data_IF_250977318266
#
_entry.id   IF_250977318266
#
_cell.length_a   1.000
_cell.length_b   1.000
_cell.length_c   1.000
_cell.angle_alpha   90.00
_cell.angle_beta   90.00
_cell.angle_gamma   90.00
#
_symmetry.space_group_name_H-M   'P 1'
#
loop_
_entity.id
_entity.type
_entity.pdbx_description
1 polymer ?
#
# COMPACT_ATOMS: atom_id res chain seq x y z
N UNK A 1 -1.73 -21.35 2.04
CA UNK A 1 -3.36 -20.83 2.92
C UNK A 1 -3.21 -21.91 4.16
N UNK A 2 -4.13 -23.17 3.83
CA UNK A 2 -3.83 -24.16 4.34
C UNK A 2 -2.81 -24.46 5.96
N UNK A 3 -1.11 -24.30 5.30
CA UNK A 3 -0.48 -24.32 6.92
C UNK A 3 -0.80 -23.52 7.47
N UNK A 4 -0.99 -22.02 7.16
CA UNK A 4 -1.38 -20.84 7.92
C UNK A 4 -2.13 -21.28 8.86
N UNK A 5 -3.32 -21.33 8.71
CA UNK A 5 -4.32 -21.78 9.47
C UNK A 5 -4.05 -23.03 10.68
N UNK A 6 -3.24 -24.41 10.06
CA UNK A 6 -2.89 -25.35 10.92
C UNK A 6 -1.67 -24.70 11.93
N UNK A 7 -0.76 -23.89 11.42
CA UNK A 7 0.41 -23.12 12.38
C UNK A 7 -0.60 -22.22 13.54
N UNK A 8 -1.03 -21.59 13.26
CA UNK A 8 -2.58 -20.73 14.32
C UNK A 8 -3.26 -22.25 15.32
N UNK A 9 -3.36 -22.95 14.41
CA UNK A 9 -4.14 -23.90 15.49
C UNK A 9 -3.02 -24.96 16.38
N UNK A 10 -1.72 -25.00 15.75
CA UNK A 10 -0.25 -25.58 16.60
C UNK A 10 0.13 -24.56 17.72
N UNK A 11 -0.42 -23.08 17.40
CA UNK A 11 -0.18 -21.88 18.22
C UNK A 11 -1.12 -21.60 19.12
N UNK A 12 -2.25 -22.35 19.19
CA UNK A 12 -3.42 -22.34 20.08
C UNK A 12 -4.52 -21.68 20.16
N UNK A 13 -4.51 -21.30 18.74
CA UNK A 13 -5.99 -20.44 17.84
C UNK A 13 -7.28 -21.18 18.36
N UNK A 14 -7.95 -21.27 18.94
CA UNK A 14 -9.37 -22.04 18.56
C UNK A 14 -10.34 -21.65 17.79
N UNK A 15 -9.82 -20.30 16.59
CA UNK A 15 -10.57 -20.55 15.34
C UNK A 15 -9.75 -18.88 14.89
N UNK A 16 -9.63 -19.64 13.46
CA UNK A 16 -8.55 -19.32 12.60
C UNK A 16 -9.08 -18.82 10.95
N UNK A 17 -9.01 -17.50 10.38
CA UNK A 17 -9.77 -17.79 9.19
C UNK A 17 -8.72 -16.53 7.97
N UNK A 18 -8.24 -17.00 7.26
CA UNK A 18 -7.73 -15.85 6.22
C UNK A 18 -8.27 -15.85 4.73
N UNK A 19 -8.57 -14.62 4.98
CA UNK A 19 -8.88 -13.96 3.33
C UNK A 19 -8.50 -13.47 2.92
N UNK A 20 -8.24 -13.92 1.76
CA UNK A 20 -8.01 -13.18 0.78
C UNK A 20 -8.67 -12.05 -0.46
N UNK A 21 -8.68 -10.67 -0.76
CA UNK A 21 -9.19 -9.85 -1.43
C UNK A 21 -8.29 -9.53 -2.35
N UNK A 22 -9.56 -9.28 -3.58
CA UNK A 22 -9.07 -8.67 -4.66
C UNK A 22 -9.59 -8.04 -5.91
N UNK A 23 -9.67 -6.64 -5.67
CA UNK A 23 -10.68 -5.66 -6.31
C UNK A 23 -9.78 -4.92 -7.37
N UNK A 24 -10.64 -4.73 -8.66
CA UNK A 24 -10.77 -3.90 -9.44
C UNK A 24 -11.15 -2.72 -9.43
N UNK A 25 -10.74 -1.74 -9.69
CA UNK A 25 -11.26 -0.21 -9.79
C UNK A 25 -11.07 0.05 -10.94
N UNK A 26 -12.25 0.80 -11.86
CA UNK A 26 -12.40 1.56 -12.54
C UNK A 26 -13.16 2.48 -12.13
N UNK A 27 -12.05 3.71 -12.22
CA UNK A 27 -12.86 5.42 -12.37
C UNK A 27 -12.97 5.91 -13.41
N UNK A 28 -13.97 6.75 -14.18
CA UNK A 28 -13.71 7.62 -15.18
C UNK A 28 -14.47 8.46 -14.53
N UNK A 29 -13.32 9.58 -14.17
CA UNK A 29 -14.15 11.23 -14.53
C UNK A 29 -14.12 11.72 -15.69
N UNK A 30 -15.95 12.28 -16.00
CA UNK A 30 -15.39 13.68 -17.01
C UNK A 30 -15.85 15.02 -16.67
N UNK A 31 -15.36 15.93 -16.92
CA UNK A 31 -15.41 17.19 -16.45
C UNK A 31 -15.92 18.53 -17.97
N UNK A 32 -16.34 19.31 -17.47
CA UNK A 32 -17.30 20.07 -19.03
C UNK A 32 -15.61 20.24 -19.92
N UNK A 33 -14.52 20.94 -19.13
CA UNK A 33 -13.06 20.96 -19.53
C UNK A 33 -12.29 19.54 -20.20
N UNK A 34 -12.84 18.51 -21.30
CA UNK A 34 -11.97 17.09 -21.27
C UNK A 34 -10.81 17.10 -20.52
N UNK A 35 -10.92 16.39 -19.78
CA UNK A 35 -9.45 15.60 -19.54
C UNK A 35 -10.75 14.00 -19.04
N UNK A 36 -10.34 12.91 -19.64
CA UNK A 36 -10.77 11.86 -18.88
C UNK A 36 -9.12 11.02 -18.30
N UNK A 37 -9.50 11.25 -16.93
CA UNK A 37 -8.86 10.37 -15.81
C UNK A 37 -9.31 9.08 -15.90
N UNK A 38 -8.32 7.96 -16.46
CA UNK A 38 -9.16 6.61 -16.25
C UNK A 38 -7.69 5.99 -15.31
N UNK A 39 -8.68 5.98 -14.27
CA UNK A 39 -7.78 5.11 -13.01
C UNK A 39 -8.15 3.49 -12.90
N UNK A 40 -7.13 3.01 -12.98
CA UNK A 40 -6.90 1.19 -13.43
C UNK A 40 -6.33 0.82 -12.11
N UNK A 41 -6.92 0.95 -10.76
CA UNK A 41 -6.30 -0.02 -9.49
C UNK A 41 -6.82 -1.52 -9.53
N UNK A 42 -5.85 -2.01 -9.33
CA UNK A 42 -5.85 -3.10 -8.64
C UNK A 42 -5.46 -3.20 -7.44
N UNK A 43 -6.57 -3.17 -6.49
CA UNK A 43 -6.44 -3.65 -5.04
C UNK A 43 -6.12 -4.78 -4.47
N UNK A 44 -4.83 -5.73 -3.93
CA UNK A 44 -5.03 -6.82 -3.49
C UNK A 44 -4.29 -7.28 -2.44
N UNK A 45 -4.97 -8.24 -1.41
CA UNK A 45 -4.61 -8.09 -0.17
C UNK A 45 -5.04 -9.76 0.61
N UNK A 46 -4.23 -9.33 1.87
CA UNK A 46 -4.27 -10.54 2.54
C UNK A 46 -4.99 -9.90 4.32
N UNK A 47 -6.16 -10.97 4.57
CA UNK A 47 -6.47 -10.59 6.11
C UNK A 47 -6.56 -11.67 7.13
N UNK A 48 -5.73 -11.98 8.11
CA UNK A 48 -5.54 -13.04 8.83
C UNK A 48 -6.21 -12.61 10.25
N UNK A 49 -7.65 -13.48 11.07
CA UNK A 49 -8.28 -13.05 12.07
C UNK A 49 -7.72 -14.63 12.92
N UNK A 50 -7.31 -14.26 14.10
CA UNK A 50 -7.38 -15.77 15.58
C UNK A 50 -7.78 -14.95 16.68
N UNK A 51 -8.36 -16.09 16.96
CA UNK A 51 -9.01 -16.23 18.28
C UNK A 51 -8.26 -16.83 19.58
N UNK A 52 -7.71 -16.66 20.56
CA UNK A 52 -6.42 -17.66 21.40
C UNK A 52 -7.50 -17.04 22.71
N UNK A 53 -8.05 -17.54 23.17
CA UNK A 53 -8.68 -17.57 25.27
C UNK A 53 -9.35 -16.60 25.27
N UNK A 54 -10.55 -16.09 24.12
CA UNK A 54 -11.62 -15.12 24.02
C UNK A 54 -10.77 -13.72 23.38
N UNK A 55 -9.28 -13.49 23.32
CA UNK A 55 -8.63 -12.52 22.39
C UNK A 55 -8.58 -12.61 21.36
N UNK A 56 -8.71 -11.40 19.97
CA UNK A 56 -8.58 -11.55 18.87
C UNK A 56 -7.45 -10.99 18.51
N UNK A 57 -7.02 -11.26 17.72
CA UNK A 57 -5.83 -10.90 16.73
C UNK A 57 -6.20 -10.66 15.01
N UNK A 58 -6.19 -9.64 14.92
CA UNK A 58 -6.14 -9.20 13.57
C UNK A 58 -4.57 -8.75 12.84
N UNK A 59 -4.44 -9.59 11.77
CA UNK A 59 -3.67 -8.71 10.63
C UNK A 59 -4.08 -8.59 8.97
N UNK A 60 -3.66 -7.63 8.79
CA UNK A 60 -4.22 -7.18 7.57
C UNK A 60 -2.73 -7.17 6.50
N UNK A 61 -2.03 -7.69 5.23
CA UNK A 61 -1.30 -7.24 4.36
C UNK A 61 -2.00 -7.18 2.91
N UNK A 62 -1.46 -5.86 2.42
CA UNK A 62 -1.79 -5.22 1.17
C UNK A 62 -0.76 -5.58 -0.07
N UNK A 63 -0.81 -6.28 -0.88
CA UNK A 63 -0.17 -6.55 -1.82
C UNK A 63 -0.38 -5.18 -2.72
N UNK A 64 0.57 -4.15 -2.55
CA UNK A 64 0.08 -2.75 -3.07
C UNK A 64 0.66 -2.84 -5.01
N UNK A 65 0.29 -2.14 -5.68
CA UNK A 65 0.33 -2.21 -6.89
C UNK A 65 2.22 -1.55 -7.03
N UNK A 66 2.55 -2.54 -7.05
CA UNK A 66 4.36 -2.10 -7.71
C UNK A 66 4.40 -1.23 -9.16
N UNK A 67 3.65 0.18 -8.91
CA UNK A 67 3.02 0.27 -10.25
C UNK A 67 2.75 2.12 -9.66
N UNK A 68 4.02 3.23 -9.86
CA UNK A 68 3.52 4.88 -9.99
C UNK A 68 3.68 5.33 -8.74
N UNK A 69 4.77 4.79 -7.27
CA UNK A 69 5.33 5.72 -6.89
C UNK A 69 6.63 5.80 -7.90
N UNK A 70 6.74 6.96 -8.75
CA UNK A 70 8.31 7.60 -8.87
C UNK A 70 8.16 8.51 -7.89
N UNK A 71 9.32 8.30 -7.40
CA UNK A 71 10.06 9.33 -6.17
C UNK A 71 10.11 10.86 -7.34
N UNK A 72 9.06 11.43 -6.40
CA UNK A 72 9.18 12.87 -6.39
C UNK A 72 10.78 13.27 -6.39
N UNK A 73 11.93 13.84 -7.35
CA UNK A 73 13.01 14.12 -6.96
C UNK A 73 12.94 15.38 -6.54
N UNK A 74 13.04 15.76 -5.53
CA UNK A 74 13.08 17.14 -4.49
C UNK A 74 14.55 17.46 -5.14
N UNK A 75 14.65 18.32 -6.09
CA UNK A 75 16.25 19.04 -6.04
C UNK A 75 16.31 19.47 -5.34
N UNK A 76 17.02 19.59 -4.02
CA UNK A 76 17.78 20.05 -3.46
C UNK A 76 18.35 21.41 -3.67
N UNK A 77 17.91 22.66 -4.26
CA UNK A 77 18.51 23.99 -4.12
C UNK A 77 19.32 23.56 -3.09
N UNK A 78 20.70 23.73 -3.62
CA UNK A 78 22.20 23.92 -2.85
C UNK A 78 22.54 25.60 -3.10
N UNK A 79 21.91 26.06 -2.04
CA UNK A 79 22.27 27.65 -1.24
C UNK A 79 23.95 27.15 -1.07
N UNK A 80 24.97 27.23 -1.67
CA UNK A 80 26.41 27.26 -0.88
C UNK A 80 26.75 28.70 -1.43
N UNK A 81 26.66 29.69 -0.60
CA UNK A 81 27.34 30.94 -0.49
C UNK A 81 28.71 30.45 -0.97
N UNK A 82 29.47 31.18 -1.68
CA UNK A 82 30.44 31.44 -2.78
C UNK A 82 31.08 32.66 -2.41
N UNK A 83 31.37 34.31 -1.89
CA UNK A 83 32.25 34.93 -2.24
C UNK A 83 33.47 34.50 -3.11
N UNK A 84 33.12 35.67 -4.53
CA UNK A 84 34.86 36.50 -5.06
C UNK A 84 34.74 37.12 -6.23
N UNK A 85 34.88 37.87 -6.02
CA UNK A 85 35.16 38.56 -7.62
C UNK A 85 34.38 39.97 -8.26
N UNK A 86 34.33 40.78 -8.22
CA UNK A 86 33.69 41.83 -8.77
C UNK A 86 34.92 42.57 -9.79
N UNK A 87 34.50 43.12 -10.99
CA UNK A 87 35.04 43.33 -12.10
C UNK A 87 35.11 44.87 -11.52
N UNK A 88 36.73 45.74 -11.85
CA UNK A 88 36.67 47.15 -11.43
C UNK A 88 36.35 47.70 -12.82
#
# INVERSE_FOLDING_TARGET
>A
MQEVLVEAERLGAEFADLRYYRARTLAVTASESREVVNNYGVSEGYALRVLVRGAWGYLTANRGAEGLRRPRRRKELSWAGGREGGPA
#
